data_IF_153996788550
#
_entry.id   IF_153996788550
#
_cell.length_a   1.000
_cell.length_b   1.000
_cell.length_c   1.000
_cell.angle_alpha   90.00
_cell.angle_beta   90.00
_cell.angle_gamma   90.00
#
_symmetry.space_group_name_H-M   'P 1'
#
loop_
_entity.id
_entity.type
_entity.pdbx_description
1 polymer ?
#
# COMPACT_ATOMS: atom_id res chain seq x y z
N UNK A 1 -2.62 -34.21 8.35
CA UNK A 1 -4.00 -33.44 8.84
C UNK A 1 -4.53 -32.39 8.02
N UNK A 2 -3.77 -30.91 8.08
CA UNK A 2 -4.31 -29.90 7.14
C UNK A 2 -4.44 -29.99 5.59
N UNK A 3 -3.24 -30.46 4.94
CA UNK A 3 -3.75 -30.78 3.53
C UNK A 3 -4.86 -31.83 2.84
N UNK A 4 -5.22 -32.44 4.02
CA UNK A 4 -6.28 -33.43 3.40
C UNK A 4 -7.98 -32.48 3.17
N UNK A 5 -7.95 -31.92 4.11
CA UNK A 5 -8.74 -30.92 3.86
C UNK A 5 -8.73 -29.90 2.98
N UNK A 6 -7.77 -29.25 2.91
CA UNK A 6 -7.76 -28.35 1.69
C UNK A 6 -7.77 -28.98 0.20
N UNK A 7 -7.57 -30.52 0.52
CA UNK A 7 -8.12 -31.30 -0.85
C UNK A 7 -9.59 -31.31 -1.01
N UNK A 8 -10.04 -31.40 0.08
CA UNK A 8 -11.54 -31.18 0.10
C UNK A 8 -12.19 -30.34 -0.72
N UNK A 9 -11.87 -29.22 0.07
CA UNK A 9 -12.23 -27.74 -0.61
C UNK A 9 -11.82 -27.46 -2.23
N UNK A 10 -10.69 -27.90 -2.53
CA UNK A 10 -10.18 -28.05 -4.07
C UNK A 10 -11.19 -28.43 -4.62
N UNK A 11 -11.39 -30.07 -4.27
CA UNK A 11 -12.07 -31.04 -4.72
C UNK A 11 -13.81 -30.48 -5.43
N UNK A 12 -14.32 -29.70 -4.15
CA UNK A 12 -15.82 -29.26 -4.06
C UNK A 12 -15.45 -27.83 -4.89
N UNK A 13 -14.68 -26.84 -5.31
CA UNK A 13 -14.59 -26.17 -5.97
C UNK A 13 -13.86 -26.48 -7.63
N UNK A 14 -13.57 -27.07 -8.13
CA UNK A 14 -13.43 -27.63 -9.30
C UNK A 14 -14.51 -28.52 -9.60
N UNK A 15 -14.88 -29.59 -8.75
CA UNK A 15 -16.13 -30.00 -9.35
C UNK A 15 -17.63 -28.91 -9.37
N UNK A 16 -18.02 -27.99 -8.62
CA UNK A 16 -18.72 -27.04 -9.03
C UNK A 16 -18.98 -26.16 -9.94
N UNK A 17 -17.15 -25.73 -10.28
CA UNK A 17 -16.94 -25.20 -11.83
C UNK A 17 -17.50 -25.45 -12.48
N UNK A 18 -17.45 -27.26 -12.91
CA UNK A 18 -17.73 -28.02 -14.10
C UNK A 18 -19.23 -28.56 -14.00
N UNK A 19 -20.05 -27.81 -13.29
CA UNK A 19 -21.61 -28.36 -13.11
C UNK A 19 -21.39 -30.30 -12.66
N UNK A 20 -20.86 -30.57 -12.03
CA UNK A 20 -20.68 -31.69 -11.62
C UNK A 20 -21.53 -32.10 -9.88
N UNK A 21 -22.06 -33.03 -10.35
CA UNK A 21 -23.18 -33.57 -9.37
C UNK A 21 -21.90 -34.09 -8.58
N UNK A 22 -22.66 -34.61 -7.17
CA UNK A 22 -21.14 -35.73 -6.32
C UNK A 22 -21.22 -36.84 -6.69
N UNK A 23 -22.57 -37.33 -7.12
CA UNK A 23 -22.13 -38.65 -7.67
C UNK A 23 -21.95 -38.83 -9.04
N UNK A 24 -21.70 -37.83 -10.10
CA UNK A 24 -20.56 -38.15 -10.89
C UNK A 24 -19.46 -38.25 -10.38
N UNK A 25 -19.22 -37.01 -9.78
CA UNK A 25 -17.44 -37.21 -9.29
C UNK A 25 -16.87 -38.72 -8.88
N UNK A 26 -18.18 -38.86 -8.02
CA UNK A 26 -17.00 -40.06 -6.47
C UNK A 26 -17.66 -41.61 -7.49
N UNK A 27 -17.91 -41.71 -8.80
CA UNK A 27 -18.29 -43.10 -9.11
C UNK A 27 -17.38 -43.74 -9.25
N UNK A 28 -17.43 -45.15 -9.05
CA UNK A 28 -15.98 -46.29 -8.66
C UNK A 28 -14.93 -45.90 -7.84
N UNK A 29 -15.20 -44.62 -7.09
CA UNK A 29 -13.87 -43.79 -6.25
C UNK A 29 -14.45 -44.06 -4.66
N UNK A 30 -15.74 -43.38 -4.32
CA UNK A 30 -16.25 -43.36 -2.89
C UNK A 30 -17.63 -43.50 -3.17
N UNK A 31 -18.16 -43.62 -1.86
CA UNK A 31 -19.37 -43.09 -1.98
C UNK A 31 -20.22 -41.57 -1.61
N UNK A 32 -20.93 -41.01 -2.06
CA UNK A 32 -21.50 -39.80 -2.16
C UNK A 32 -21.80 -38.99 -1.04
N UNK A 33 -21.92 -40.09 0.29
CA UNK A 33 -22.13 -39.50 1.60
C UNK A 33 -20.26 -39.51 2.25
N UNK A 34 -19.51 -40.26 1.32
CA UNK A 34 -18.00 -39.69 1.91
C UNK A 34 -17.54 -38.72 0.99
N UNK A 35 -17.76 -38.66 -0.21
CA UNK A 35 -17.50 -37.13 -0.92
C UNK A 35 -17.95 -35.99 -0.10
N UNK A 36 -19.29 -35.89 0.59
CA UNK A 36 -19.88 -34.89 1.03
C UNK A 36 -18.88 -34.53 2.09
N UNK A 37 -18.80 -35.73 3.22
CA UNK A 37 -17.61 -35.31 4.26
C UNK A 37 -16.70 -34.69 3.72
N UNK A 38 -15.77 -35.35 2.73
CA UNK A 38 -14.33 -34.86 2.21
C UNK A 38 -14.69 -33.55 1.81
N UNK A 39 -15.99 -32.77 1.02
CA UNK A 39 -15.92 -31.47 0.59
C UNK A 39 -15.94 -30.46 1.45
N UNK A 40 -16.50 -31.48 2.64
CA UNK A 40 -16.82 -30.17 4.49
C UNK A 40 -15.75 -29.85 5.00
N UNK A 41 -14.67 -30.94 4.62
CA UNK A 41 -13.40 -31.15 5.46
C UNK A 41 -13.51 -31.62 6.86
N UNK A 42 -15.11 -32.50 7.09
CA UNK A 42 -15.66 -33.44 8.08
C UNK A 42 -14.94 -34.81 7.80
N UNK A 43 -13.92 -35.03 6.48
CA UNK A 43 -13.41 -36.69 6.68
C UNK A 43 -12.30 -36.33 6.20
N UNK A 44 -10.96 -37.21 6.10
CA UNK A 44 -9.92 -36.84 5.22
C UNK A 44 -9.97 -37.89 4.70
N UNK A 45 -9.55 -37.76 3.30
CA UNK A 45 -9.51 -38.98 2.48
C UNK A 45 -8.18 -39.02 2.43
N UNK A 46 -7.67 -40.39 1.78
CA UNK A 46 -7.02 -41.19 1.59
C UNK A 46 -6.16 -40.43 0.50
N UNK A 47 -4.60 -40.57 0.47
CA UNK A 47 -4.09 -40.25 -0.72
C UNK A 47 -4.48 -40.55 -1.94
N UNK A 48 -4.61 -41.87 -2.34
CA UNK A 48 -5.34 -42.53 -3.25
C UNK A 48 -6.40 -42.10 -4.07
N UNK A 49 -7.50 -42.01 -2.99
CA UNK A 49 -9.19 -41.50 -3.45
C UNK A 49 -8.62 -39.92 -3.51
N UNK A 50 -7.67 -38.82 -2.98
CA UNK A 50 -7.30 -37.72 -2.83
C UNK A 50 -6.95 -37.59 -4.66
N UNK A 51 -6.48 -37.99 -5.13
CA UNK A 51 -5.91 -38.19 -6.60
C UNK A 51 -6.81 -38.45 -7.56
N UNK A 52 -7.49 -39.62 -7.22
CA UNK A 52 -8.13 -40.29 -7.92
C UNK A 52 -9.68 -39.33 -8.21
N UNK A 53 -10.41 -38.79 -6.86
CA UNK A 53 -10.55 -37.34 -7.30
C UNK A 53 -10.40 -36.21 -8.14
N UNK A 54 -9.57 -36.42 -7.95
CA UNK A 54 -8.46 -34.50 -8.47
C UNK A 54 -8.51 -35.11 -9.96
N UNK A 55 -7.55 -36.25 -10.28
CA UNK A 55 -7.34 -36.97 -11.67
C UNK A 55 -8.66 -36.42 -12.39
N UNK A 56 -9.77 -37.35 -11.66
CA UNK A 56 -11.42 -37.11 -12.22
C UNK A 56 -11.55 -35.89 -12.58
N UNK A 57 -11.03 -34.73 -12.13
CA UNK A 57 -10.89 -33.06 -12.30
C UNK A 57 -10.20 -32.75 -13.02
N UNK A 58 -9.09 -33.34 -13.63
CA UNK A 58 -8.00 -32.80 -14.26
C UNK A 58 -6.87 -32.03 -13.87
N UNK A 59 -7.33 -32.30 -12.48
CA UNK A 59 -5.89 -31.68 -11.48
C UNK A 59 -5.13 -32.54 -11.19
N UNK A 60 -3.45 -32.36 -11.01
CA UNK A 60 -2.92 -32.58 -10.39
C UNK A 60 -2.59 -32.49 -9.06
N UNK A 61 -2.88 -33.42 -7.92
CA UNK A 61 -2.36 -33.20 -6.58
C UNK A 61 -0.91 -33.68 -5.91
N UNK A 62 -0.43 -31.99 -5.51
CA UNK A 62 1.46 -32.14 -5.48
C UNK A 62 1.04 -32.56 -3.74
N UNK A 63 1.20 -33.63 -3.21
CA UNK A 63 1.08 -33.64 -1.64
C UNK A 63 2.57 -32.93 -0.64
N UNK A 64 3.69 -33.39 -1.58
CA UNK A 64 5.02 -32.59 -0.81
C UNK A 64 5.48 -31.58 -1.70
N UNK A 65 4.93 -30.51 -1.39
CA UNK A 65 5.53 -29.07 -2.06
C UNK A 65 6.62 -28.58 -1.83
N UNK A 66 7.18 -27.81 -2.54
CA UNK A 66 8.67 -27.38 -1.80
C UNK A 66 7.60 -26.22 -0.74
N UNK A 67 8.98 -26.06 0.45
CA UNK A 67 8.74 -25.11 1.58
C UNK A 67 8.43 -23.84 1.17
N UNK A 68 7.41 -23.04 1.47
CA UNK A 68 7.07 -21.72 1.47
C UNK A 68 7.58 -20.29 2.75
N UNK A 69 8.47 -21.06 3.77
CA UNK A 69 8.73 -20.58 4.88
C UNK A 69 9.97 -19.52 4.17
N UNK A 70 10.43 -19.80 3.70
CA UNK A 70 11.60 -18.35 2.89
C UNK A 70 10.21 -17.33 2.71
N UNK A 71 9.52 -17.29 2.19
CA UNK A 71 8.70 -16.15 1.48
C UNK A 71 7.88 -15.33 3.04
N UNK A 72 7.01 -16.78 3.35
CA UNK A 72 6.77 -16.46 4.76
C UNK A 72 7.30 -15.40 5.62
N UNK A 73 8.62 -15.96 5.92
CA UNK A 73 9.33 -15.08 6.81
C UNK A 73 9.93 -13.52 6.52
N UNK A 74 9.99 -13.90 5.43
CA UNK A 74 10.17 -12.39 4.49
C UNK A 74 9.26 -11.80 4.31
N UNK A 75 8.01 -11.86 4.22
CA UNK A 75 6.56 -10.93 4.42
C UNK A 75 6.79 -10.82 5.86
N UNK A 76 6.89 -11.90 6.52
CA UNK A 76 6.47 -11.55 7.98
C UNK A 76 7.66 -10.29 8.94
N UNK A 77 8.83 -10.47 8.22
CA UNK A 77 9.90 -9.56 8.59
C UNK A 77 9.94 -7.96 7.88
N UNK A 78 8.46 -7.81 7.01
CA UNK A 78 8.47 -6.70 6.10
C UNK A 78 9.89 -6.69 5.18
N UNK A 79 10.57 -7.60 5.22
CA UNK A 79 11.99 -7.59 3.91
C UNK A 79 11.23 -7.48 3.12
N UNK A 80 12.17 -6.50 1.83
CA UNK A 80 12.42 -6.09 0.67
C UNK A 80 12.25 -7.77 -0.15
N UNK A 81 13.02 -8.58 0.58
CA UNK A 81 13.28 -9.73 -0.42
C UNK A 81 12.04 -10.69 -0.68
N UNK A 82 10.74 -10.24 0.49
CA UNK A 82 9.41 -10.67 -0.21
C UNK A 82 9.25 -11.21 -1.11
N UNK A 83 9.85 -9.93 -2.15
CA UNK A 83 8.93 -9.76 -3.67
C UNK A 83 10.03 -10.94 -4.56
N UNK A 84 11.63 -11.11 -4.26
CA UNK A 84 12.08 -11.96 -4.80
C UNK A 84 11.87 -12.99 -4.62
N UNK A 85 11.53 -13.50 -2.96
CA UNK A 85 11.45 -15.31 -2.68
C UNK A 85 10.28 -15.49 -3.44
N UNK A 86 9.11 -14.23 -3.90
CA UNK A 86 7.74 -14.70 -4.96
C UNK A 86 7.90 -14.69 -5.66
N UNK A 87 8.76 -14.39 -6.79
CA UNK A 87 9.11 -14.44 -7.84
C UNK A 87 10.15 -15.69 -8.38
N UNK A 88 10.86 -15.85 -7.19
CA UNK A 88 11.12 -16.98 -7.36
C UNK A 88 10.95 -18.39 -7.48
N UNK A 89 10.37 -19.12 -5.81
CA UNK A 89 9.86 -19.91 -5.38
C UNK A 89 8.48 -20.28 -6.17
N UNK A 90 7.26 -19.02 -6.18
CA UNK A 90 6.16 -19.39 -6.19
C UNK A 90 5.45 -18.84 -7.96
N UNK A 91 6.12 -18.15 -8.40
CA UNK A 91 5.59 -17.98 -9.54
C UNK A 91 5.51 -18.38 -10.61
N UNK A 92 6.90 -19.26 -10.40
CA UNK A 92 6.76 -20.13 -11.47
C UNK A 92 6.19 -21.44 -11.54
N UNK A 93 6.17 -21.81 -10.60
CA UNK A 93 4.80 -23.50 -9.81
C UNK A 93 3.46 -22.64 -9.61
N UNK A 94 3.00 -21.53 -9.77
CA UNK A 94 2.01 -21.36 -8.82
C UNK A 94 0.87 -21.83 -9.13
N UNK A 95 0.37 -22.73 -10.48
CA UNK A 95 -0.60 -23.21 -11.14
C UNK A 95 -0.70 -24.51 -10.50
N UNK A 96 0.63 -25.01 -10.19
CA UNK A 96 1.34 -26.59 -9.61
C UNK A 96 0.55 -26.81 -8.23
N UNK A 97 1.10 -25.22 -7.18
CA UNK A 97 1.12 -24.92 -5.91
C UNK A 97 -0.52 -24.78 -5.02
N UNK A 98 -0.94 -24.37 -6.44
CA UNK A 98 -2.28 -24.43 -6.08
C UNK A 98 -3.11 -25.16 -5.94
N UNK A 99 -2.56 -26.60 -6.56
CA UNK A 99 -3.48 -28.34 -6.35
C UNK A 99 -2.51 -28.56 -5.17
N UNK A 100 -1.98 -28.18 -4.03
CA UNK A 100 -1.68 -28.98 -3.05
C UNK A 100 -1.91 -28.25 -1.60
N UNK A 101 -1.23 -28.71 -0.40
CA UNK A 101 -1.49 -28.65 0.79
C UNK A 101 -1.25 -26.47 1.06
N UNK A 102 -0.33 -26.49 -0.02
CA UNK A 102 -0.17 -24.77 0.37
C UNK A 102 -1.06 -23.88 -0.28
N UNK A 103 -1.83 -24.06 -1.07
CA UNK A 103 -2.96 -23.72 -1.75
C UNK A 103 -3.45 -22.12 -0.97
N UNK A 104 -3.65 -22.47 0.13
CA UNK A 104 -3.98 -21.21 0.84
C UNK A 104 -2.81 -20.10 1.18
N UNK A 105 -1.90 -20.58 1.18
CA UNK A 105 -0.64 -20.27 1.27
C UNK A 105 -0.32 -19.60 0.31
N UNK A 106 0.21 -19.95 -0.66
CA UNK A 106 -0.05 -19.30 -2.48
C UNK A 106 -1.10 -18.01 -2.60
N UNK A 107 -2.68 -18.38 -2.19
CA UNK A 107 -3.19 -16.92 -2.33
C UNK A 107 -3.10 -16.17 -1.21
N UNK A 108 -2.48 -15.99 0.14
CA UNK A 108 -2.99 -15.25 0.54
C UNK A 108 -0.96 -14.43 0.51
N UNK A 109 -0.39 -15.23 -0.12
CA UNK A 109 1.15 -14.26 -0.62
C UNK A 109 1.00 -13.81 -1.82
N UNK A 110 0.24 -14.13 -2.75
CA UNK A 110 -0.11 -13.40 -3.85
C UNK A 110 -0.51 -12.18 -3.64
N UNK A 111 -1.82 -11.72 -2.68
CA UNK A 111 -2.64 -10.78 -2.78
C UNK A 111 -1.47 -9.81 -1.63
N UNK A 112 -0.63 -9.94 -0.87
CA UNK A 112 0.54 -9.09 -0.77
C UNK A 112 1.65 -8.55 -1.73
N UNK A 113 1.31 -9.57 -2.66
CA UNK A 113 2.81 -10.05 -3.77
C UNK A 113 2.28 -8.41 -4.65
N UNK A 114 0.92 -8.70 -5.63
CA UNK A 114 0.12 -8.28 -6.21
C UNK A 114 -0.55 -6.62 -6.02
N UNK A 115 -0.26 -6.47 -4.19
CA UNK A 115 -0.53 -5.29 -3.31
C UNK A 115 -2.06 -4.69 -3.92
N UNK A 116 -2.93 -6.11 -4.15
CA UNK A 116 -4.56 -6.32 -4.16
C UNK A 116 -5.13 -6.58 -3.04
N UNK A 117 -3.99 -6.55 -2.26
CA UNK A 117 -4.71 -6.78 -0.50
C UNK A 117 -6.49 -7.50 -0.61
N UNK A 118 -6.75 -8.01 -1.69
CA UNK A 118 -7.85 -8.75 -1.66
C UNK A 118 -7.80 -9.87 -0.75
N UNK A 119 -9.13 -10.23 -0.06
CA UNK A 119 -9.15 -11.27 1.10
C UNK A 119 -9.42 -12.29 0.31
N UNK A 120 -9.32 -13.62 0.72
CA UNK A 120 -10.11 -15.03 0.51
C UNK A 120 -11.32 -14.96 0.54
N UNK A 121 -12.18 -15.66 -0.28
CA UNK A 121 -13.60 -15.99 -0.31
C UNK A 121 -13.88 -16.79 0.87
N UNK A 122 -14.86 -16.74 1.54
CA UNK A 122 -15.35 -17.31 3.16
C UNK A 122 -15.14 -18.37 3.22
N UNK A 123 -15.24 -19.36 2.13
CA UNK A 123 -15.06 -20.91 2.19
C UNK A 123 -14.19 -21.24 2.50
N UNK A 124 -12.68 -20.59 2.34
CA UNK A 124 -11.72 -20.78 2.60
C UNK A 124 -11.67 -20.46 4.59
N UNK A 125 -12.00 -19.80 5.36
CA UNK A 125 -12.11 -19.89 6.65
C UNK A 125 -11.37 -21.21 7.21
N UNK A 126 -12.76 -22.08 7.14
CA UNK A 126 -12.97 -23.19 7.96
C UNK A 126 -11.02 -23.98 8.18
N UNK A 127 -10.16 -23.47 7.00
CA UNK A 127 -9.53 -24.37 6.60
C UNK A 127 -7.73 -23.52 7.12
N UNK A 128 -8.33 -22.51 7.09
CA UNK A 128 -7.00 -21.53 7.39
C UNK A 128 -6.53 -21.87 9.11
N UNK A 129 -5.11 -21.89 8.98
CA UNK A 129 -4.28 -21.49 10.37
C UNK A 129 -4.87 -20.40 11.05
N UNK A 130 -4.39 -20.59 11.88
CA UNK A 130 -4.76 -18.74 12.97
C UNK A 130 -3.97 -17.78 12.15
N UNK A 131 -2.54 -17.82 11.93
CA UNK A 131 -2.12 -16.91 11.59
C UNK A 131 -2.50 -16.64 9.81
N UNK A 132 -2.83 -17.36 9.38
CA UNK A 132 -3.80 -17.19 7.92
C UNK A 132 -4.82 -16.43 7.86
N UNK A 133 -5.86 -16.88 8.95
CA UNK A 133 -6.99 -16.40 9.44
C UNK A 133 -6.80 -15.03 9.65
N UNK A 134 -5.73 -14.65 10.76
CA UNK A 134 -5.21 -13.32 10.80
C UNK A 134 -4.92 -12.37 9.80
N UNK A 135 -3.91 -12.98 9.17
CA UNK A 135 -4.12 -12.63 7.89
C UNK A 135 -5.48 -12.04 7.14
N UNK A 136 -6.24 -13.01 6.87
CA UNK A 136 -7.32 -12.86 6.29
C UNK A 136 -8.46 -11.76 6.62
N UNK A 137 -8.28 -11.67 8.36
CA UNK A 137 -9.13 -10.63 9.00
C UNK A 137 -8.46 -9.18 8.78
N UNK A 138 -7.15 -9.22 8.82
CA UNK A 138 -6.57 -7.74 8.30
C UNK A 138 -6.76 -7.37 6.42
N UNK A 139 -6.67 -8.44 5.72
CA UNK A 139 -7.26 -7.95 4.54
C UNK A 139 -8.83 -7.90 4.37
N UNK A 140 -9.24 -8.09 4.71
CA UNK A 140 -11.19 -7.80 5.38
C UNK A 140 -11.05 -6.24 6.10
N UNK A 141 -10.29 -5.58 6.59
CA UNK A 141 -9.80 -4.63 7.52
C UNK A 141 -10.29 -4.53 8.80
N UNK A 142 -10.99 -5.84 9.60
CA UNK A 142 -10.94 -6.39 10.70
C UNK A 142 -9.85 -6.39 11.18
N UNK A 143 -9.49 -5.36 12.00
CA UNK A 143 -7.67 -5.41 12.18
C UNK A 143 -7.27 -5.61 14.03
N UNK A 144 -9.01 -5.46 14.69
CA UNK A 144 -9.18 -6.13 16.34
C UNK A 144 -9.09 -7.47 16.53
N UNK A 145 -9.91 -7.53 15.35
CA UNK A 145 -10.24 -9.27 15.23
C UNK A 145 -8.64 -9.85 14.92
N UNK A 146 -8.12 -9.61 13.67
CA UNK A 146 -6.85 -10.03 13.22
C UNK A 146 -5.92 -10.15 14.31
N UNK A 147 -5.65 -9.02 15.34
CA UNK A 147 -4.52 -8.80 16.32
C UNK A 147 -4.96 -9.42 17.62
N UNK A 148 -6.43 -9.99 17.87
CA UNK A 148 -6.64 -11.06 19.14
C UNK A 148 -6.46 -12.49 18.36
N UNK A 149 -6.11 -12.73 17.14
CA UNK A 149 -6.30 -14.33 16.59
C UNK A 149 -4.26 -14.43 16.71
N UNK A 150 -3.78 -13.35 16.25
CA UNK A 150 -2.34 -13.30 16.26
C UNK A 150 -1.71 -11.97 16.59
N UNK A 151 -0.75 -10.99 17.55
CA UNK A 151 -0.44 -10.11 17.41
C UNK A 151 0.88 -9.84 16.38
N UNK A 152 0.92 -10.14 15.33
CA UNK A 152 1.94 -10.03 14.53
C UNK A 152 2.41 -8.41 14.37
N UNK A 153 3.31 -8.66 13.94
CA UNK A 153 4.05 -6.92 14.46
C UNK A 153 3.54 -6.48 12.49
N UNK A 154 3.68 -7.23 11.85
CA UNK A 154 3.00 -7.20 10.23
C UNK A 154 1.92 -6.42 10.15
N UNK A 155 1.03 -7.08 11.19
CA UNK A 155 -0.54 -6.59 10.84
C UNK A 155 -0.88 -5.11 11.65
N UNK A 156 0.22 -5.38 12.67
CA UNK A 156 0.01 -3.49 13.23
C UNK A 156 0.50 -2.87 12.24
N UNK A 157 1.63 -3.06 12.04
CA UNK A 157 2.45 -2.56 10.45
C UNK A 157 1.36 -1.65 9.28
N UNK A 158 0.67 -2.35 8.62
CA UNK A 158 -0.17 -2.78 7.84
C UNK A 158 -1.57 -2.09 8.20
N UNK A 159 -2.08 -1.93 9.37
CA UNK A 159 -3.24 -0.72 9.84
C UNK A 159 -2.64 0.19 10.42
N UNK A 160 -1.60 0.54 10.87
CA UNK A 160 -0.88 2.40 10.62
C UNK A 160 -0.95 2.17 9.68
N UNK A 161 -0.26 1.61 7.97
CA UNK A 161 -0.29 2.16 6.84
C UNK A 161 -2.00 2.80 6.56
N UNK A 162 -2.51 1.80 6.72
CA UNK A 162 -3.94 2.01 6.21
C UNK A 162 -4.87 3.61 6.56
N UNK A 163 -4.80 3.06 8.04
CA UNK A 163 -4.96 4.68 8.74
C UNK A 163 -4.29 5.84 8.30
N UNK A 164 -2.82 5.70 7.94
CA UNK A 164 -2.33 6.71 7.37
C UNK A 164 -2.94 7.35 5.87
N UNK A 165 -3.20 6.57 5.42
CA UNK A 165 -4.11 6.65 3.86
C UNK A 165 -5.19 7.08 3.94
N UNK A 166 -5.74 6.94 4.83
CA UNK A 166 -7.21 7.60 5.50
C UNK A 166 -6.78 8.84 6.04
N UNK A 167 -5.87 9.35 6.54
CA UNK A 167 -5.35 10.34 7.06
C UNK A 167 -5.71 10.37 8.34
N UNK A 168 -5.66 9.79 9.03
CA UNK A 168 -6.27 9.24 10.80
C UNK A 168 -5.07 9.21 11.38
N UNK A 169 -3.76 10.39 11.16
CA UNK A 169 -2.52 10.59 11.28
C UNK A 169 -2.08 10.32 13.27
N UNK A 170 -3.08 10.81 13.61
CA UNK A 170 -2.73 10.80 15.24
C UNK A 170 -2.87 8.69 15.74
N UNK A 171 -4.02 8.54 15.69
CA UNK A 171 -4.14 7.11 15.39
C UNK A 171 -3.01 6.08 15.07
N UNK A 172 -2.77 6.50 13.56
CA UNK A 172 -1.78 5.60 13.06
C UNK A 172 -0.42 5.72 13.55
N UNK A 173 0.27 7.04 13.97
CA UNK A 173 1.36 7.22 15.07
C UNK A 173 0.71 6.64 15.78
N UNK A 174 -0.08 6.07 17.06
CA UNK A 174 -0.13 5.32 18.26
C UNK A 174 0.11 4.04 17.81
N UNK A 175 -0.42 3.09 16.61
CA UNK A 175 -0.20 2.04 16.06
C UNK A 175 0.95 1.75 15.17
N UNK A 176 1.66 2.63 15.12
CA UNK A 176 2.70 2.11 14.07
C UNK A 176 4.19 2.52 15.45
N UNK A 177 4.15 3.08 16.06
CA UNK A 177 4.41 3.11 17.41
C UNK A 177 4.77 1.54 18.41
N UNK A 178 3.82 0.96 18.37
CA UNK A 178 3.21 -0.26 18.68
C UNK A 178 4.00 -1.44 18.20
N UNK A 179 4.05 -1.22 16.53
CA UNK A 179 4.22 -1.56 15.47
C UNK A 179 6.05 -2.01 15.92
N UNK A 180 6.42 -0.73 15.85
CA UNK A 180 8.04 -0.86 15.97
C UNK A 180 8.99 -1.54 17.02
N UNK A 181 7.82 -1.37 18.37
CA UNK A 181 8.43 -2.26 19.22
C UNK A 181 8.54 -3.44 19.07
N UNK A 182 7.10 -3.99 18.75
CA UNK A 182 6.59 -5.46 18.24
C UNK A 182 8.33 -6.13 17.37
N UNK A 183 8.44 -4.76 16.39
CA UNK A 183 9.63 -5.35 15.02
C UNK A 183 10.64 -5.34 16.05
N UNK A 184 11.04 -4.32 16.36
CA UNK A 184 12.43 -4.13 17.31
C UNK A 184 12.47 -5.72 18.59
N UNK A 185 11.40 -5.90 19.16
CA UNK A 185 11.70 -7.25 19.97
C UNK A 185 11.56 -8.37 18.92
N UNK A 186 11.03 -8.14 17.77
CA UNK A 186 11.22 -9.48 16.61
C UNK A 186 12.33 -9.82 16.15
N UNK A 187 13.06 -8.19 16.01
CA UNK A 187 14.48 -7.97 15.12
C UNK A 187 14.00 -8.37 13.78
N UNK A 188 13.05 -7.35 13.64
CA UNK A 188 13.00 -7.05 12.27
C UNK A 188 12.93 -5.40 11.41
N UNK A 189 14.39 -5.18 11.22
CA UNK A 189 14.66 -4.12 10.72
C UNK A 189 13.95 -2.93 9.56
N UNK A 190 13.81 -4.27 9.13
CA UNK A 190 13.23 -3.28 7.52
C UNK A 190 11.70 -2.76 8.10
N UNK A 191 10.89 -3.38 9.14
CA UNK A 191 10.10 -3.21 9.45
C UNK A 191 9.81 -2.04 10.82
N UNK A 192 10.84 -1.75 11.07
CA UNK A 192 11.15 -0.27 12.01
C UNK A 192 11.30 0.66 10.85
N UNK A 193 12.22 -0.05 9.98
CA UNK A 193 12.54 1.29 9.02
C UNK A 193 11.30 2.03 8.70
N UNK A 194 10.31 0.98 8.14
CA UNK A 194 9.27 1.45 7.40
C UNK A 194 7.95 2.04 8.13
N UNK A 195 7.98 1.93 9.29
CA UNK A 195 6.82 2.33 11.02
C UNK A 195 7.79 3.55 11.30
N UNK A 196 9.15 3.82 11.17
CA UNK A 196 9.35 5.45 10.72
C UNK A 196 9.65 6.23 10.52
N UNK A 197 9.30 5.75 8.88
CA UNK A 197 8.92 6.44 7.93
C UNK A 197 7.65 7.25 7.79
N UNK A 198 6.55 6.12 7.68
CA UNK A 198 5.09 6.24 8.09
C UNK A 198 4.74 7.40 8.93
N UNK A 199 5.69 6.66 10.33
CA UNK A 199 5.45 8.24 11.50
C UNK A 199 5.91 9.66 11.39
N UNK A 200 6.63 9.53 10.35
CA UNK A 200 7.70 10.95 9.87
C UNK A 200 6.84 11.44 9.03
N UNK A 201 6.12 10.73 7.98
CA UNK A 201 4.99 11.20 6.99
C UNK A 201 3.50 11.65 7.60
N UNK A 202 2.99 11.45 9.04
CA UNK A 202 2.05 11.62 9.55
C UNK A 202 2.42 12.97 10.32
N UNK A 203 3.57 12.96 10.89
CA UNK A 203 4.01 14.41 11.52
C UNK A 203 4.52 15.23 10.24
N UNK A 204 4.83 14.98 8.75
CA UNK A 204 5.12 15.83 7.98
C UNK A 204 3.69 16.01 7.23
N UNK A 205 2.10 15.59 7.61
CA UNK A 205 1.41 15.71 6.56
C UNK A 205 0.35 16.65 7.93
N UNK A 206 0.70 16.57 9.26
CA UNK A 206 0.29 17.59 9.99
C UNK A 206 1.42 18.50 10.50
N UNK A 207 2.29 19.20 9.47
CA UNK A 207 2.91 20.30 9.47
C UNK A 207 4.12 20.18 11.08
N UNK A 208 4.23 19.29 11.72
CA UNK A 208 5.19 19.46 13.12
C UNK A 208 6.46 18.29 12.12
N UNK A 209 7.54 19.32 11.99
CA UNK A 209 8.76 19.52 11.57
C UNK A 209 9.59 18.38 12.40
N UNK A 210 9.63 19.35 13.36
CA UNK A 210 10.59 18.90 14.49
C UNK A 210 10.51 17.24 15.07
N UNK A 211 8.88 17.11 15.00
CA UNK A 211 9.01 15.39 15.07
C UNK A 211 9.09 14.62 14.02
N UNK A 212 8.41 15.27 12.90
CA UNK A 212 8.97 14.05 11.37
C UNK A 212 10.51 14.33 11.61
N UNK A 213 11.72 15.32 11.59
CA UNK A 213 13.27 15.03 11.44
C UNK A 213 13.44 13.81 12.41
N UNK A 214 12.93 13.86 13.76
CA UNK A 214 13.64 13.07 15.07
C UNK A 214 13.22 11.50 14.64
N UNK A 215 11.58 11.66 13.57
CA UNK A 215 11.58 10.05 13.11
C UNK A 215 12.17 9.46 12.03
N UNK A 216 12.23 10.61 10.85
CA UNK A 216 13.21 10.52 10.09
C UNK A 216 14.99 10.45 10.20
N UNK A 217 15.24 11.07 10.93
CA UNK A 217 16.89 11.20 11.15
C UNK A 217 17.42 9.62 11.95
N UNK A 218 16.40 8.95 12.82
CA UNK A 218 16.63 7.31 12.85
C UNK A 218 16.29 6.41 11.90
N UNK A 219 15.09 6.86 10.53
CA UNK A 219 14.69 5.93 9.64
C UNK A 219 16.02 5.86 8.86
N UNK A 220 16.77 7.16 8.62
CA UNK A 220 17.81 7.34 7.79
C UNK A 220 19.31 6.50 8.58
N UNK A 221 19.61 6.38 9.63
CA UNK A 221 20.44 5.37 10.11
C UNK A 221 20.08 3.88 9.92
N UNK A 222 18.63 3.80 10.00
CA UNK A 222 18.65 2.33 9.66
C UNK A 222 18.50 2.00 8.69
N UNK A 223 18.09 2.83 7.35
CA UNK A 223 18.24 2.85 5.56
C UNK A 223 19.60 2.60 5.57
N UNK A 224 20.47 3.71 6.15
CA UNK A 224 22.19 3.35 5.92
C UNK A 224 22.58 2.06 6.47
N UNK A 225 22.61 1.95 7.47
CA UNK A 225 22.52 0.34 7.95
C UNK A 225 22.36 -1.03 7.25
N UNK A 226 20.72 -0.58 6.20
CA UNK A 226 20.45 -1.87 5.50
C UNK A 226 20.80 -1.73 4.07
N UNK A 227 21.58 -0.46 3.84
CA UNK A 227 22.16 -0.25 2.79
C UNK A 227 20.66 0.06 1.62
N UNK A 228 19.70 0.58 2.29
CA UNK A 228 18.63 0.68 1.38
C UNK A 228 18.34 2.39 0.88
N UNK A 229 18.92 2.42 -0.74
CA UNK A 229 19.09 3.79 -1.44
C UNK A 229 17.72 4.51 -1.52
N UNK A 230 16.57 3.21 -1.62
CA UNK A 230 15.39 3.87 -2.08
C UNK A 230 14.61 4.71 -1.08
N UNK A 231 14.74 4.15 0.37
CA UNK A 231 14.43 4.27 1.22
C UNK A 231 15.09 6.24 1.75
N UNK A 232 16.01 6.35 1.48
CA UNK A 232 16.94 7.27 2.28
C UNK A 232 16.83 8.70 0.60
N UNK A 233 16.01 8.44 -0.38
CA UNK A 233 16.21 8.57 -1.63
C UNK A 233 14.43 9.65 -1.01
N UNK A 234 13.70 8.50 -0.78
CA UNK A 234 12.17 8.99 0.14
C UNK A 234 12.27 9.97 0.80
N UNK A 235 13.18 9.79 1.95
CA UNK A 235 13.51 10.70 2.97
C UNK A 235 13.49 12.03 2.86
N UNK A 236 14.60 11.67 2.21
CA UNK A 236 15.34 13.08 1.75
C UNK A 236 14.24 14.41 0.83
N UNK A 237 13.38 13.38 -0.18
CA UNK A 237 12.33 13.96 -0.91
C UNK A 237 11.08 14.40 -0.18
N UNK A 238 10.96 13.84 0.84
CA UNK A 238 9.48 14.45 2.25
C UNK A 238 10.23 15.47 3.08
N UNK A 239 11.68 15.20 3.30
CA UNK A 239 12.15 16.85 3.94
C UNK A 239 11.83 17.69 3.07
N UNK A 240 12.56 17.68 2.18
CA UNK A 240 12.26 18.76 0.93
C UNK A 240 10.89 19.25 0.78
N UNK A 241 9.88 18.18 0.61
CA UNK A 241 8.77 18.68 0.15
C UNK A 241 7.80 19.11 1.05
N UNK A 242 8.24 19.09 2.71
CA UNK A 242 7.81 19.60 3.71
C UNK A 242 8.23 20.52 3.81
N UNK A 243 9.74 20.69 3.99
CA UNK A 243 10.13 22.03 4.18
C UNK A 243 9.29 23.12 3.16
N UNK A 244 9.16 22.84 1.58
CA UNK A 244 8.69 24.04 0.64
C UNK A 244 7.23 24.40 1.19
N UNK A 245 6.42 22.97 1.95
CA UNK A 245 4.96 22.89 1.80
C UNK A 245 5.19 24.00 3.03
N UNK A 246 6.18 24.51 4.20
CA UNK A 246 6.26 25.52 5.41
C UNK A 246 6.41 26.47 5.20
N UNK A 247 6.79 26.82 3.53
CA UNK A 247 6.97 28.33 3.41
C UNK A 247 8.51 28.30 3.55
N UNK A 248 9.41 27.41 3.26
CA UNK A 248 11.11 27.19 3.58
C UNK A 248 11.56 26.74 1.90
N UNK A 249 11.20 27.60 0.78
CA UNK A 249 11.72 26.92 -0.39
C UNK A 249 13.44 27.18 -0.54
N UNK A 250 13.98 28.03 0.19
CA UNK A 250 15.47 28.53 0.33
C UNK A 250 16.07 26.71 1.07
N UNK A 251 15.24 26.04 1.75
CA UNK A 251 15.98 25.05 2.45
C UNK A 251 15.24 23.27 1.57
N UNK A 252 14.55 23.78 0.80
CA UNK A 252 14.51 22.65 -0.70
C UNK A 252 14.62 22.46 -1.68
N UNK A 253 15.05 24.22 -2.04
CA UNK A 253 15.75 24.45 -3.20
C UNK A 253 17.31 23.33 -3.67
N UNK A 254 18.09 23.09 -2.97
CA UNK A 254 19.06 22.55 -3.01
C UNK A 254 18.93 21.04 -3.04
N UNK A 255 18.59 20.17 -2.82
CA UNK A 255 18.01 19.14 -2.72
C UNK A 255 17.10 19.01 -4.34
N UNK A 256 15.92 19.54 -4.87
CA UNK A 256 15.32 19.29 -5.95
C UNK A 256 16.66 19.93 -7.27
N UNK A 257 17.51 20.87 -6.92
CA UNK A 257 18.57 21.30 -7.71
C UNK A 257 19.37 20.45 -7.75
N UNK A 258 19.96 19.40 -7.28
CA UNK A 258 20.84 18.42 -7.38
C UNK A 258 20.53 16.84 -7.99
N UNK A 259 19.32 17.15 -8.19
CA UNK A 259 19.15 15.69 -8.69
C UNK A 259 19.64 15.16 -9.80
N UNK A 260 20.29 14.32 -10.09
CA UNK A 260 21.03 14.23 -11.84
C UNK A 260 19.50 13.35 -12.58
N UNK A 261 18.50 12.91 -12.39
CA UNK A 261 17.39 12.62 -12.91
C UNK A 261 16.16 12.74 -12.52
N UNK A 262 15.87 13.79 -12.04
CA UNK A 262 14.89 14.55 -11.82
C UNK A 262 13.38 13.58 -12.13
N UNK A 263 12.54 13.26 -11.16
CA UNK A 263 10.95 12.99 -11.68
C UNK A 263 10.32 14.19 -11.92
N UNK A 264 8.73 13.92 -12.82
CA UNK A 264 7.91 14.81 -12.70
C UNK A 264 7.58 15.70 -11.40
N UNK A 265 7.16 14.93 -10.14
CA UNK A 265 7.18 15.29 -8.90
C UNK A 265 8.78 16.15 -8.49
N UNK A 266 9.42 16.02 -8.78
CA UNK A 266 10.96 16.70 -8.65
C UNK A 266 11.04 17.77 -9.23
N UNK A 267 10.56 18.10 -10.46
CA UNK A 267 10.66 19.20 -11.25
C UNK A 267 9.35 20.39 -10.90
N UNK A 268 8.37 19.69 -10.92
CA UNK A 268 7.06 20.42 -9.78
C UNK A 268 7.25 21.07 -8.71
N UNK A 269 7.75 20.33 -7.66
CA UNK A 269 8.62 20.92 -6.50
C UNK A 269 9.39 22.27 -6.76
N UNK A 270 11.04 21.42 -7.50
CA UNK A 270 11.61 22.48 -8.36
C UNK A 270 11.02 23.85 -8.56
N UNK A 271 10.07 23.70 -9.42
CA UNK A 271 9.48 24.92 -10.36
C UNK A 271 8.51 26.03 -9.16
N UNK A 272 7.93 25.15 -8.17
CA UNK A 272 7.36 25.70 -7.04
C UNK A 272 8.21 26.43 -5.98
N UNK A 273 9.33 25.77 -6.01
CA UNK A 273 10.75 25.90 -4.90
C UNK A 273 11.07 27.68 -6.01
N UNK A 274 11.59 27.93 -7.02
CA UNK A 274 11.92 28.96 -8.00
C UNK A 274 10.86 30.16 -7.56
N UNK A 275 9.20 29.52 -8.03
CA UNK A 275 8.32 30.60 -7.71
C UNK A 275 7.84 31.49 -6.83
N UNK A 276 8.29 30.79 -5.40
CA UNK A 276 8.45 30.99 -4.60
C UNK A 276 9.41 31.96 -3.87
N UNK A 277 10.61 32.00 -4.75
CA UNK A 277 11.70 32.77 -4.44
C UNK A 277 11.51 33.55 -5.12
N UNK A 278 10.91 34.08 -6.15
CA UNK A 278 10.84 34.68 -7.23
C UNK A 278 11.50 34.42 -8.30
N UNK A 279 12.08 33.71 -8.59
CA UNK A 279 12.90 33.22 -10.07
C UNK A 279 12.16 33.03 -11.20
N UNK A 280 11.29 33.75 -11.93
CA UNK A 280 10.68 33.23 -12.85
C UNK A 280 10.88 32.42 -13.78
N UNK A 281 12.56 32.97 -14.62
CA UNK A 281 12.72 32.19 -15.27
C UNK A 281 13.26 30.73 -15.43
N UNK A 282 13.55 29.95 -14.23
CA UNK A 282 14.13 29.25 -13.42
C UNK A 282 12.68 28.36 -12.99
N UNK A 283 11.81 29.15 -12.59
CA UNK A 283 10.01 28.35 -12.86
C UNK A 283 9.79 28.13 -13.93
N UNK A 284 10.32 28.61 -14.62
CA UNK A 284 9.39 28.93 -15.95
C UNK A 284 9.88 27.15 -17.13
N UNK A 285 11.45 27.15 -17.07
CA UNK A 285 12.09 26.55 -17.26
C UNK A 285 12.03 24.88 -16.91
N UNK A 286 11.47 25.04 -15.32
CA UNK A 286 11.51 23.35 -14.44
C UNK A 286 9.97 23.08 -14.82
N UNK A 287 8.82 23.72 -14.75
CA UNK A 287 7.70 23.69 -15.42
C UNK A 287 7.92 22.90 -17.00
N UNK A 288 8.40 23.20 -17.74
CA UNK A 288 8.98 22.75 -19.21
C UNK A 288 9.53 21.79 -19.55
N UNK A 289 10.55 21.83 -18.43
CA UNK A 289 11.30 20.15 -18.30
C UNK A 289 9.80 18.96 -18.20
N UNK A 290 9.71 19.14 -16.49
CA UNK A 290 8.28 18.55 -15.85
C UNK A 290 7.33 18.16 -17.27
N UNK A 291 6.56 18.76 -18.24
CA UNK A 291 5.69 19.01 -19.01
C UNK A 291 6.32 17.91 -20.35
N UNK A 292 7.61 17.46 -20.04
CA UNK A 292 7.79 16.42 -21.06
C UNK A 292 8.04 15.15 -20.44
N UNK A 293 7.43 15.13 -18.83
CA UNK A 293 7.54 13.96 -18.36
C UNK A 293 6.21 13.72 -17.75
N UNK A 294 5.35 14.19 -17.84
CA UNK A 294 4.06 14.43 -17.31
C UNK A 294 3.02 13.36 -17.91
N UNK A 295 2.82 12.56 -17.68
CA UNK A 295 2.26 11.26 -18.35
C UNK A 295 0.46 11.02 -18.20
N UNK A 296 -0.21 11.86 -17.04
CA UNK A 296 -1.87 12.17 -16.74
C UNK A 296 -2.10 13.35 -17.17
N UNK A 297 -3.20 13.81 -17.27
CA UNK A 297 -4.06 15.21 -16.73
C UNK A 297 -4.26 15.51 -15.65
N UNK A 298 -4.04 15.15 -14.62
CA UNK A 298 -3.76 15.42 -13.00
C UNK A 298 -2.35 16.36 -12.68
N UNK A 299 -1.37 15.78 -13.82
CA UNK A 299 -0.18 16.38 -14.11
C UNK A 299 -0.09 17.80 -14.97
N UNK A 300 -0.42 17.24 -15.78
CA UNK A 300 -0.45 18.65 -16.64
C UNK A 300 -1.39 19.84 -16.30
N UNK A 301 -2.69 19.25 -15.34
CA UNK A 301 -3.17 20.51 -14.74
C UNK A 301 -2.22 21.26 -13.24
N UNK A 302 -1.97 20.13 -12.84
CA UNK A 302 -1.06 21.20 -11.61
C UNK A 302 0.46 21.53 -12.05
N UNK A 303 0.91 21.57 -13.79
CA UNK A 303 1.73 22.18 -14.05
C UNK A 303 1.28 23.51 -14.54
N UNK A 304 -0.11 22.93 -15.57
CA UNK A 304 -0.57 24.43 -15.70
C UNK A 304 -1.06 25.36 -14.61
N UNK A 305 -1.34 25.09 -13.45
CA UNK A 305 -1.39 25.96 -12.03
C UNK A 305 -0.31 26.60 -11.62
N UNK A 306 0.62 26.19 -11.87
CA UNK A 306 2.46 27.02 -11.81
C UNK A 306 2.49 28.11 -12.69
N UNK A 307 2.39 27.41 -13.72
CA UNK A 307 2.64 28.52 -15.04
C UNK A 307 1.56 29.64 -14.80
N UNK A 308 0.39 29.31 -14.81
CA UNK A 308 -0.51 30.60 -14.35
C UNK A 308 -0.21 31.35 -13.58
N UNK A 309 0.25 31.04 -12.74
CA UNK A 309 0.66 31.92 -11.37
C UNK A 309 2.07 32.63 -12.16
N UNK A 310 2.71 32.22 -12.41
CA UNK A 310 3.79 32.92 -13.14
C UNK A 310 3.35 34.16 -14.21
N UNK A 311 2.41 33.74 -14.59
CA UNK A 311 2.46 34.86 -16.00
C UNK A 311 0.78 35.03 -15.49
N UNK A 312 -0.36 35.73 -14.28
CA UNK A 312 -0.99 36.37 -14.15
C UNK A 312 -0.46 36.90 -12.69
N UNK A 313 -0.07 38.45 -13.02
CA UNK A 313 0.21 38.84 -11.23
C UNK A 313 -1.32 38.65 -10.29
N UNK A 314 -2.17 38.96 -10.74
CA UNK A 314 -3.66 39.06 -10.02
C UNK A 314 -4.41 37.80 -10.04
N UNK A 315 -3.80 36.34 -9.87
CA UNK A 315 -4.34 35.12 -10.51
C UNK A 315 -5.20 35.03 -9.32
N UNK A 316 -5.05 35.51 -8.29
CA UNK A 316 -6.16 35.11 -6.83
C UNK A 316 -7.65 35.85 -7.48
N UNK A 317 -7.53 36.64 -7.84
CA UNK A 317 -9.04 37.11 -8.12
C UNK A 317 -9.89 36.80 -9.54
N UNK A 318 -8.63 35.66 -10.39
CA UNK A 318 -9.13 35.10 -11.35
C UNK A 318 -10.11 33.85 -11.33
N UNK A 319 -11.49 34.26 -11.73
CA UNK A 319 -12.19 33.06 -11.68
C UNK A 319 -11.97 31.52 -12.90
N UNK A 320 -10.59 31.98 -13.62
CA UNK A 320 -10.46 31.05 -14.33
C UNK A 320 -9.59 29.93 -13.99
N UNK A 321 -8.57 30.60 -12.93
CA UNK A 321 -7.75 30.06 -12.38
C UNK A 321 -8.17 29.39 -11.02
N UNK A 322 -9.57 29.96 -10.28
CA UNK A 322 -10.14 29.15 -9.43
C UNK A 322 -10.68 28.10 -9.74
N UNK A 323 -11.36 27.83 -10.90
CA UNK A 323 -11.64 26.79 -11.53
C UNK A 323 -11.10 25.34 -12.01
N UNK A 324 -9.85 25.88 -12.55
CA UNK A 324 -8.79 24.88 -12.75
C UNK A 324 -8.03 24.73 -11.53
N UNK A 325 -8.10 25.53 -10.19
CA UNK A 325 -7.59 24.79 -8.77
C UNK A 325 -8.42 23.84 -8.13
N UNK A 326 -9.63 24.28 -7.98
CA UNK A 326 -10.42 23.78 -7.99
C UNK A 326 -10.79 22.10 -8.40
N UNK A 327 -10.59 22.16 -9.86
CA UNK A 327 -10.83 21.05 -10.57
C UNK A 327 -9.33 19.93 -10.56
N UNK A 328 -8.31 20.69 -10.40
CA UNK A 328 -7.11 19.77 -10.07
C UNK A 328 -7.05 19.55 -8.48
N UNK A 329 -7.36 19.90 -7.37
CA UNK A 329 -7.65 19.77 -6.37
C UNK A 329 -8.46 18.41 -5.84
N UNK A 330 -9.74 18.65 -7.11
CA UNK A 330 -10.42 17.38 -6.98
C UNK A 330 -9.68 16.13 -7.23
N UNK A 331 -9.18 16.18 -8.59
CA UNK A 331 -8.46 15.39 -9.02
C UNK A 331 -7.88 14.71 -8.47
N UNK A 332 -6.68 15.10 -7.52
CA UNK A 332 -5.77 14.68 -6.44
C UNK A 332 -6.22 14.01 -4.99
N UNK A 333 -7.70 14.07 -5.16
CA UNK A 333 -8.05 13.25 -3.85
C UNK A 333 -8.12 12.49 -4.34
N UNK A 334 -8.55 12.27 -5.93
CA UNK A 334 -9.02 10.83 -6.30
C UNK A 334 -8.24 10.03 -6.76
N UNK A 335 -7.01 10.39 -7.15
CA UNK A 335 -5.58 9.68 -7.64
C UNK A 335 -4.38 9.81 -7.01
N UNK A 336 -4.35 10.61 -6.39
CA UNK A 336 -2.87 10.76 -5.94
C UNK A 336 -3.51 10.22 -4.30
N UNK A 337 -2.31 9.49 -3.36
CA UNK A 337 -2.32 10.10 -1.85
C UNK A 337 -2.86 11.56 -1.12
N UNK A 338 -3.14 11.29 -0.09
CA UNK A 338 -3.21 12.31 0.72
C UNK A 338 -2.62 13.26 1.08
N UNK A 339 -1.78 13.24 1.22
CA UNK A 339 -0.09 14.12 1.18
C UNK A 339 -0.10 15.70 -0.09
N UNK A 340 -0.70 14.85 -1.15
CA UNK A 340 -0.89 15.88 -2.38
C UNK A 340 -1.74 16.45 -2.50
N UNK A 341 -2.90 16.24 -1.81
CA UNK A 341 -4.14 17.07 -1.37
C UNK A 341 -3.84 18.23 -0.29
N UNK A 342 -2.77 17.74 0.50
CA UNK A 342 -2.46 18.68 1.65
C UNK A 342 -1.41 19.66 1.28
N UNK A 343 -0.76 19.45 0.27
CA UNK A 343 0.32 20.21 -0.64
C UNK A 343 -0.48 21.59 -1.27
N UNK A 344 -1.46 21.10 -2.03
CA UNK A 344 -2.44 21.93 -2.87
C UNK A 344 -3.34 22.64 -1.75
N UNK A 345 -3.81 21.94 -0.59
CA UNK A 345 -4.88 22.97 0.14
C UNK A 345 -4.77 24.59 0.12
N UNK A 346 -3.62 24.43 0.65
CA UNK A 346 -2.83 26.31 0.86
C UNK A 346 -3.30 27.29 0.08
N UNK A 347 -3.11 26.80 -1.51
CA UNK A 347 -3.44 27.45 -2.55
C UNK A 347 -4.98 27.65 -2.91
N UNK A 348 -5.68 26.14 -2.75
CA UNK A 348 -7.62 26.70 -2.46
C UNK A 348 -7.77 27.50 -1.15
N UNK A 349 -7.48 27.76 -0.20
CA UNK A 349 -7.69 28.37 0.98
C UNK A 349 -7.38 29.79 0.71
N UNK A 350 -6.13 30.26 0.31
CA UNK A 350 -5.94 31.47 -0.59
C UNK A 350 -6.89 32.18 -1.44
N UNK A 351 -7.19 31.36 -2.58
CA UNK A 351 -7.89 31.34 -3.18
C UNK A 351 -9.41 32.01 -2.91
N UNK A 352 -9.98 31.19 -2.23
CA UNK A 352 -11.32 30.77 -0.79
C UNK A 352 -11.67 32.31 -0.09
N UNK A 353 -9.98 32.92 0.18
CA UNK A 353 -9.76 34.17 1.11
C UNK A 353 -9.82 35.06 0.56
N UNK A 354 -9.09 35.18 -0.71
CA UNK A 354 -9.03 36.32 -1.69
C UNK A 354 -10.66 36.64 -2.17
N UNK A 355 -11.51 35.95 -2.66
CA UNK A 355 -12.64 35.94 -2.79
C UNK A 355 -13.73 35.85 -2.02
N UNK A 356 -12.88 36.47 -0.58
CA UNK A 356 -13.96 36.52 0.55
C UNK A 356 -14.65 35.17 0.51
N UNK A 357 -14.54 33.96 -0.59
CA UNK A 357 -15.30 32.83 0.18
C UNK A 357 -15.34 31.91 1.57
N UNK A 358 -14.94 32.78 2.46
CA UNK A 358 -14.68 31.83 3.78
C UNK A 358 -15.66 31.07 4.91
N UNK A 359 -17.21 30.63 3.61
CA UNK A 359 -17.71 29.61 4.80
C UNK A 359 -17.33 28.18 3.67
N UNK A 360 -16.59 28.03 2.29
CA UNK A 360 -16.11 27.03 1.79
C UNK A 360 -14.63 26.94 2.22
N UNK A 361 -13.48 28.19 2.60
CA UNK A 361 -12.87 27.62 3.65
C UNK A 361 -12.96 26.71 4.47
N UNK A 362 -13.88 27.37 5.75
CA UNK A 362 -14.05 27.17 6.74
C UNK A 362 -14.39 25.27 6.29
N UNK A 363 -15.44 24.93 5.29
CA UNK A 363 -15.46 23.71 5.40
C UNK A 363 -14.34 22.38 5.30
N UNK A 364 -13.70 23.10 4.02
CA UNK A 364 -12.60 22.83 3.98
C UNK A 364 -11.83 22.22 4.98
N UNK A 365 -11.26 23.88 5.93
CA UNK A 365 -10.39 23.21 6.93
C UNK A 365 -11.27 22.16 7.96
N UNK A 366 -12.25 22.08 7.86
CA UNK A 366 -13.61 21.46 8.95
C UNK A 366 -13.11 19.26 8.13
N UNK A 367 -12.67 19.17 6.65
CA UNK A 367 -12.99 18.26 5.94
C UNK A 367 -11.04 17.94 6.04
N UNK A 368 -10.04 18.94 6.07
CA UNK A 368 -8.56 18.49 6.09
C UNK A 368 -8.16 19.25 7.41
N UNK A 369 -8.59 18.73 8.77
CA UNK A 369 -8.17 19.72 10.49
C UNK A 369 -6.59 19.92 9.56
N UNK A 370 -6.37 21.45 9.77
CA UNK A 370 -5.12 22.20 9.94
C UNK A 370 -4.48 22.34 11.62
N UNK A 371 -3.98 21.16 12.11
CA UNK A 371 -3.62 21.11 13.77
C UNK A 371 -2.80 21.83 14.15
#
# INVERSE_FOLDING_TARGET
MRGARIAGLLIRQARLRRDWSQDGLCLGICTPSYLSKIEQGKAEPSPEVTELLLRRLGLVWIPEPEDLKPCWNALLSGSPGFFLCYEQLVLPQQERLACSPLAADILLLAAFYTDTMQPLSEEWEPFLSTRQLALQRALQGRWDEAARLEPLPLLSSLHGKALYTKGAYTTAIEVLRDAYRSAADAGYPHMMLSCRILIGNCYSDLGRMEEMMTHFSVAEHLAEALGDTDSLASLRYNTAATQLQLGQPEKALPYFSSLPHPSFLDLHKLAICHEQLGHREQALAAVQQAESLATGETERQMLALVRYRLEHADYLHDSAYGAQLLDCFRQLQETYPMGFTRFHLQWVLAWYKANRQYRQACRLLEEFPVI
#
